data_IF_756569526578
#
_entry.id   IF_756569526578
#
_cell.length_a   1.000
_cell.length_b   1.000
_cell.length_c   1.000
_cell.angle_alpha   90.00
_cell.angle_beta   90.00
_cell.angle_gamma   90.00
#
_symmetry.space_group_name_H-M   'P 1'
#
loop_
_entity.id
_entity.type
_entity.pdbx_description
1 polymer ?
#
# COMPACT_ATOMS: atom_id res chain seq x y z
N UNK A 1 -2.41 -25.86 28.73
CA UNK A 1 -2.51 -24.89 27.70
C UNK A 1 -3.51 -23.66 27.77
N UNK A 2 -3.49 -22.43 27.19
CA UNK A 2 -4.75 -21.21 27.66
C UNK A 2 -6.00 -21.67 26.92
N UNK A 3 -7.04 -22.00 27.53
CA UNK A 3 -8.27 -21.99 26.83
C UNK A 3 -8.19 -20.70 26.21
N UNK A 4 -8.85 -21.08 24.53
CA UNK A 4 -9.27 -19.59 23.81
C UNK A 4 -10.55 -20.04 23.70
N UNK A 5 -11.73 -18.93 23.84
CA UNK A 5 -12.73 -18.63 23.74
C UNK A 5 -13.32 -18.05 22.50
N UNK A 6 -14.34 -18.16 21.70
CA UNK A 6 -14.76 -17.83 20.50
C UNK A 6 -15.41 -16.68 20.78
N UNK A 7 -14.74 -15.58 20.21
CA UNK A 7 -15.76 -14.12 19.56
C UNK A 7 -16.77 -14.12 18.95
N UNK A 8 -17.01 -14.97 18.10
CA UNK A 8 -17.81 -14.96 17.07
C UNK A 8 -18.39 -16.53 16.83
N UNK A 9 -19.73 -16.54 16.98
CA UNK A 9 -20.42 -18.03 16.82
C UNK A 9 -21.63 -18.12 15.70
N UNK A 10 -21.28 -19.36 14.98
CA UNK A 10 -22.50 -18.98 13.81
C UNK A 10 -22.54 -20.51 13.26
N UNK A 11 -22.73 -21.01 12.04
CA UNK A 11 -22.76 -22.35 11.62
C UNK A 11 -21.52 -22.75 11.03
N UNK A 12 -21.29 -23.73 11.34
CA UNK A 12 -19.78 -24.06 11.28
C UNK A 12 -19.66 -25.64 10.08
N UNK A 13 -21.46 -25.17 9.23
CA UNK A 13 -21.14 -26.61 8.61
C UNK A 13 -21.32 -28.31 9.06
N UNK A 14 -20.74 -28.45 10.33
CA UNK A 14 -20.68 -29.28 11.39
C UNK A 14 -21.58 -29.49 12.70
N UNK A 15 -21.80 -30.51 13.38
CA UNK A 15 -23.23 -30.77 14.19
C UNK A 15 -23.88 -29.68 14.55
N UNK A 16 -24.66 -29.65 13.28
CA UNK A 16 -25.60 -28.83 12.45
C UNK A 16 -26.99 -28.98 13.76
N UNK A 17 -27.07 -30.42 15.08
CA UNK A 17 -27.60 -29.81 16.11
C UNK A 17 -27.57 -29.30 17.31
N UNK A 18 -26.56 -28.89 17.22
CA UNK A 18 -25.63 -28.52 18.45
C UNK A 18 -26.07 -27.09 18.86
N UNK A 19 -26.42 -26.87 20.12
CA UNK A 19 -26.64 -25.41 20.07
C UNK A 19 -26.04 -24.70 20.67
N UNK A 20 -24.32 -25.25 20.66
CA UNK A 20 -23.15 -24.22 20.98
C UNK A 20 -22.41 -24.93 20.06
N UNK A 21 -21.47 -23.44 19.84
CA UNK A 21 -19.71 -23.62 19.21
C UNK A 21 -18.97 -24.63 19.40
N UNK A 22 -18.85 -25.86 18.21
CA UNK A 22 -17.99 -27.12 18.64
C UNK A 22 -16.66 -26.36 19.37
N UNK A 23 -16.34 -27.49 20.32
CA UNK A 23 -15.12 -26.75 21.41
C UNK A 23 -13.92 -27.27 20.63
N UNK A 24 -13.71 -28.32 19.40
CA UNK A 24 -12.81 -28.68 18.81
C UNK A 24 -11.93 -27.55 17.69
N UNK A 25 -10.79 -27.51 18.24
CA UNK A 25 -9.44 -26.69 17.38
C UNK A 25 -9.79 -27.51 16.00
N UNK A 26 -9.50 -26.53 14.56
CA UNK A 26 -9.65 -25.00 14.40
C UNK A 26 -11.30 -24.44 14.45
N UNK A 27 -12.29 -25.49 14.51
CA UNK A 27 -13.54 -25.19 14.29
C UNK A 27 -14.09 -24.40 15.16
N UNK A 28 -13.89 -24.34 16.79
CA UNK A 28 -13.89 -23.47 17.62
C UNK A 28 -13.77 -21.80 17.66
N UNK A 29 -13.18 -21.52 16.43
CA UNK A 29 -12.89 -20.09 15.99
C UNK A 29 -13.22 -19.78 14.72
N UNK A 30 -14.18 -20.58 14.16
CA UNK A 30 -14.20 -20.76 12.72
C UNK A 30 -16.39 -20.22 12.73
N UNK A 31 -16.31 -19.28 12.92
CA UNK A 31 -17.77 -18.86 12.80
C UNK A 31 -18.22 -18.85 11.36
N UNK A 32 -19.46 -19.63 10.91
CA UNK A 32 -20.29 -19.45 9.73
C UNK A 32 -18.84 -20.03 8.74
N UNK A 33 -19.55 -20.66 7.56
CA UNK A 33 -19.00 -20.51 5.94
C UNK A 33 -17.05 -19.95 5.79
N UNK A 34 -16.38 -20.93 5.34
CA UNK A 34 -15.16 -20.22 5.98
C UNK A 34 -14.73 -19.71 4.08
N UNK A 35 -14.29 -18.79 3.95
CA UNK A 35 -13.37 -17.79 2.98
C UNK A 35 -12.31 -18.68 1.78
N UNK A 36 -13.26 -19.90 2.16
CA UNK A 36 -12.33 -20.97 0.51
C UNK A 36 -11.47 -20.21 -0.43
N UNK A 37 -12.48 -19.18 -1.18
CA UNK A 37 -11.89 -18.39 -2.27
C UNK A 37 -10.91 -17.33 -1.90
N UNK A 38 -11.03 -17.02 -0.88
CA UNK A 38 -9.53 -15.71 0.11
C UNK A 38 -8.76 -16.57 -0.37
N UNK A 39 -8.92 -17.79 1.01
CA UNK A 39 -7.84 -18.88 1.35
C UNK A 39 -7.07 -18.90 0.03
N UNK A 40 -7.85 -19.84 -1.35
CA UNK A 40 -7.11 -20.12 -2.31
C UNK A 40 -6.39 -19.27 -2.79
N UNK A 41 -6.83 -17.28 -3.42
CA UNK A 41 -6.13 -16.59 -3.32
C UNK A 41 -4.94 -16.51 -2.54
N UNK A 42 -4.43 -16.64 -0.99
CA UNK A 42 -3.54 -16.30 -0.59
C UNK A 42 -2.60 -17.19 -1.04
N UNK A 43 -3.17 -18.76 -1.13
CA UNK A 43 -1.80 -19.76 -1.22
C UNK A 43 -1.47 -19.40 -3.03
N UNK A 44 -2.49 -18.79 -3.37
CA UNK A 44 -1.41 -18.80 -4.81
C UNK A 44 -0.95 -17.65 -5.40
N UNK A 45 -0.96 -16.79 -4.27
CA UNK A 45 0.11 -15.31 -3.85
C UNK A 45 1.08 -16.02 -2.83
N UNK A 46 1.20 -16.92 -2.13
CA UNK A 46 2.27 -17.34 -1.53
C UNK A 46 3.17 -18.13 -2.75
N UNK A 47 2.64 -18.96 -3.41
CA UNK A 47 3.42 -19.58 -4.26
C UNK A 47 4.45 -18.27 -5.62
N UNK A 48 3.48 -17.58 -5.86
CA UNK A 48 4.20 -16.72 -6.80
C UNK A 48 5.01 -16.29 -5.80
N UNK A 49 5.19 -15.62 -4.76
CA UNK A 49 6.18 -15.02 -4.06
C UNK A 49 7.49 -15.64 -3.63
N UNK A 50 7.21 -17.25 -3.43
CA UNK A 50 8.02 -18.32 -3.12
C UNK A 50 8.79 -18.54 -4.52
N UNK A 51 8.23 -18.66 -5.47
CA UNK A 51 8.36 -18.60 -7.28
C UNK A 51 9.48 -16.98 -7.59
N UNK A 52 8.87 -16.09 -7.45
CA UNK A 52 9.77 -14.85 -7.93
C UNK A 52 10.81 -14.58 -6.70
N UNK A 53 10.72 -14.64 -5.74
CA UNK A 53 11.50 -14.27 -4.30
C UNK A 53 11.80 -13.01 -3.93
N UNK A 54 11.18 -12.96 -2.22
CA UNK A 54 11.05 -11.68 -2.21
C UNK A 54 12.24 -10.92 -2.35
N UNK A 55 12.87 -11.03 -2.69
CA UNK A 55 14.20 -10.42 -2.45
C UNK A 55 15.20 -9.48 -3.80
N UNK A 56 14.06 -10.43 -5.00
CA UNK A 56 14.08 -9.97 -6.17
C UNK A 56 12.91 -8.58 -6.31
N UNK A 57 12.07 -9.03 -6.04
CA UNK A 57 11.16 -8.21 -6.13
C UNK A 57 11.11 -6.82 -4.96
N UNK A 58 11.51 -7.42 -4.21
CA UNK A 58 12.38 -6.12 -2.97
C UNK A 58 13.39 -4.84 -4.22
N UNK A 59 14.55 -5.84 -4.80
CA UNK A 59 15.56 -4.92 -5.49
C UNK A 59 14.82 -4.13 -7.14
N UNK A 60 13.92 -4.72 -7.41
CA UNK A 60 12.96 -4.51 -8.63
C UNK A 60 12.27 -3.28 -8.07
N UNK A 61 11.66 -2.85 -6.76
CA UNK A 61 10.73 -1.89 -6.18
C UNK A 61 11.48 -0.97 -6.12
N UNK A 62 12.81 -1.15 -5.22
CA UNK A 62 13.50 -0.34 -4.96
C UNK A 62 14.84 0.77 -5.85
N UNK A 63 14.38 -0.18 -6.56
CA UNK A 63 14.99 0.20 -8.11
C UNK A 63 14.37 1.00 -8.83
N UNK A 64 12.84 1.17 -8.67
CA UNK A 64 11.65 2.05 -9.42
C UNK A 64 11.54 3.10 -8.19
N UNK A 65 11.47 3.17 -7.27
CA UNK A 65 11.53 4.11 -6.28
C UNK A 65 12.35 5.21 -6.12
N UNK A 66 14.12 4.46 -6.32
CA UNK A 66 14.81 5.30 -6.50
C UNK A 66 14.77 6.16 -7.64
N UNK A 67 14.63 5.36 -9.04
CA UNK A 67 14.48 6.11 -10.03
C UNK A 67 13.55 7.61 -10.01
N UNK A 68 12.20 7.24 -9.13
CA UNK A 68 11.06 8.49 -9.35
C UNK A 68 11.74 9.61 -8.16
N UNK A 69 12.57 9.22 -7.09
CA UNK A 69 13.05 9.88 -6.21
C UNK A 69 13.99 10.81 -7.62
N UNK A 70 15.02 10.61 -7.54
CA UNK A 70 16.29 11.16 -8.48
C UNK A 70 16.03 11.93 -9.57
N UNK A 71 14.57 11.33 -10.02
CA UNK A 71 13.65 12.04 -11.39
C UNK A 71 12.90 12.99 -10.65
N UNK A 72 12.60 12.94 -9.73
CA UNK A 72 11.70 13.94 -9.03
C UNK A 72 12.34 15.33 -7.72
N UNK A 73 13.21 14.46 -7.06
CA UNK A 73 13.86 15.47 -5.79
C UNK A 73 14.61 17.06 -6.49
N UNK A 74 14.94 17.07 -7.60
CA UNK A 74 15.80 18.07 -8.55
C UNK A 74 14.86 18.93 -8.98
N UNK A 75 13.55 18.90 -8.76
CA UNK A 75 12.54 19.96 -9.50
C UNK A 75 12.54 20.75 -8.76
N UNK A 76 12.16 22.44 -9.37
CA UNK A 76 11.71 23.27 -8.43
C UNK A 76 10.50 23.54 -8.16
N UNK A 77 9.91 23.61 -7.02
CA UNK A 77 8.94 23.51 -6.16
C UNK A 77 8.43 22.15 -5.76
N UNK A 78 9.08 20.83 -5.81
CA UNK A 78 9.14 19.68 -5.37
C UNK A 78 9.78 19.04 -4.24
N UNK A 79 8.77 19.03 -2.91
CA UNK A 79 9.65 18.77 -1.60
C UNK A 79 9.00 17.34 -1.57
N UNK A 80 10.11 16.34 -1.38
CA UNK A 80 9.85 15.04 -1.13
C UNK A 80 10.58 14.24 0.49
N UNK A 81 9.23 14.00 0.67
CA UNK A 81 9.28 13.50 1.95
C UNK A 81 10.22 12.24 2.55
N UNK A 82 11.66 12.47 3.70
CA UNK A 82 11.98 11.01 3.88
C UNK A 82 13.32 10.92 3.93
N UNK A 83 13.91 9.69 3.94
CA UNK A 83 15.19 9.32 3.79
C UNK A 83 15.33 8.74 2.97
N UNK A 84 16.03 8.86 2.03
CA UNK A 84 16.62 7.66 1.19
C UNK A 84 17.71 7.49 1.09
N UNK A 85 18.60 7.52 1.97
CA UNK A 85 20.06 7.15 2.12
C UNK A 85 20.12 5.77 2.64
N UNK A 86 19.06 5.28 3.45
CA UNK A 86 18.88 3.95 3.90
C UNK A 86 18.04 2.75 3.25
N UNK A 87 17.76 1.02 4.01
CA UNK A 87 16.81 0.44 3.56
C UNK A 87 15.44 1.20 3.75
N UNK A 88 14.60 1.38 2.76
CA UNK A 88 13.27 1.33 2.49
C UNK A 88 12.18 0.74 1.82
N UNK A 89 10.64 1.20 2.05
CA UNK A 89 9.92 0.69 1.19
C UNK A 89 9.76 1.38 0.00
N UNK A 90 9.28 0.68 -1.28
CA UNK A 90 9.04 1.41 -2.39
C UNK A 90 7.95 2.60 -2.37
N UNK A 91 8.52 3.35 -1.15
CA UNK A 91 6.86 4.41 -1.17
C UNK A 91 7.36 5.88 -1.43
N UNK A 92 7.35 7.09 -1.82
CA UNK A 92 7.64 8.44 -2.36
C UNK A 92 6.64 9.61 -2.02
N UNK A 93 6.65 9.87 -0.74
CA UNK A 93 5.64 10.69 -0.48
C UNK A 93 6.41 12.55 -0.97
N UNK A 94 5.70 12.96 -1.64
CA UNK A 94 6.01 14.60 -2.07
C UNK A 94 4.82 15.46 -1.81
N UNK A 95 5.22 16.91 -1.81
CA UNK A 95 4.34 17.66 -2.45
C UNK A 95 4.70 18.72 -3.42
N UNK A 96 4.14 19.53 -4.31
CA UNK A 96 4.79 20.55 -5.27
C UNK A 96 3.85 21.84 -4.72
N UNK A 97 5.07 22.83 -4.41
CA UNK A 97 4.50 24.33 -4.26
C UNK A 97 3.28 23.86 -2.61
N UNK A 98 2.41 24.58 -2.96
CA UNK A 98 1.88 25.08 -1.90
C UNK A 98 -0.03 24.24 -2.81
N UNK A 99 0.03 23.51 -3.17
CA UNK A 99 -0.77 22.78 -4.42
C UNK A 99 -1.48 22.00 -3.10
N UNK A 100 -3.00 21.83 -2.99
CA UNK A 100 -3.37 20.56 -1.90
C UNK A 100 -2.87 19.41 -3.08
N UNK A 101 -2.89 18.33 -1.99
CA UNK A 101 -2.32 16.88 -2.15
C UNK A 101 -3.81 15.86 -2.70
N UNK A 102 -4.49 16.58 -2.98
CA UNK A 102 -5.96 16.23 -3.71
C UNK A 102 -5.93 16.79 -5.01
N UNK A 103 -5.63 18.14 -5.15
CA UNK A 103 -6.02 18.27 -6.40
C UNK A 103 -4.92 18.25 -7.35
N UNK A 104 -3.46 17.69 -6.63
CA UNK A 104 -2.57 17.44 -7.20
C UNK A 104 -2.78 15.78 -7.94
N UNK A 105 -3.20 15.18 -6.61
CA UNK A 105 -3.63 13.65 -7.45
C UNK A 105 -5.07 12.99 -8.41
N UNK A 106 -5.29 14.39 -8.20
CA UNK A 106 -6.91 14.47 -9.06
C UNK A 106 -6.10 14.44 -10.42
N UNK A 107 -5.09 15.49 -10.74
CA UNK A 107 -4.73 15.93 -12.06
C UNK A 107 -3.79 14.73 -12.47
N UNK A 108 -3.37 13.97 -11.66
CA UNK A 108 -2.63 12.80 -11.87
C UNK A 108 -3.44 11.82 -12.52
N UNK A 109 -4.53 11.65 -12.32
CA UNK A 109 -5.12 10.77 -12.17
C UNK A 109 -5.81 10.66 -13.51
N UNK A 110 -7.10 11.78 -13.69
CA UNK A 110 -7.25 12.74 -14.84
C UNK A 110 -6.55 12.83 -16.31
N UNK A 111 -5.82 13.41 -16.55
CA UNK A 111 -4.75 14.10 -17.24
C UNK A 111 -3.61 12.87 -17.78
N UNK A 112 -3.10 12.05 -16.87
CA UNK A 112 -1.89 11.09 -17.21
C UNK A 112 -1.95 9.57 -16.65
N UNK A 113 -3.56 9.72 -15.56
CA UNK A 113 -4.43 8.36 -16.11
C UNK A 113 -3.24 7.43 -14.87
N UNK A 114 -2.52 8.46 -13.65
CA UNK A 114 -1.84 8.05 -12.95
C UNK A 114 -2.47 8.12 -11.58
N UNK A 115 -2.95 6.85 -10.59
CA UNK A 115 -3.22 6.76 -9.64
C UNK A 115 -2.19 6.87 -8.38
N UNK A 116 -2.50 7.61 -7.37
CA UNK A 116 -2.00 7.86 -6.31
C UNK A 116 -2.83 8.43 -5.02
N UNK A 117 -2.12 8.22 -3.93
CA UNK A 117 -2.90 8.76 -2.84
C UNK A 117 -2.78 10.19 -2.27
N UNK A 118 -3.60 10.59 -2.43
CA UNK A 118 -3.66 11.88 -1.12
C UNK A 118 -4.03 12.03 0.03
N UNK A 119 -3.44 12.94 0.93
CA UNK A 119 -3.58 13.35 2.24
C UNK A 119 -3.02 12.87 3.26
N UNK A 120 -3.40 13.00 4.52
CA UNK A 120 -3.15 12.27 5.64
C UNK A 120 -2.49 10.72 5.89
N UNK A 121 -2.90 9.70 4.55
CA UNK A 121 -2.52 8.33 4.52
C UNK A 121 -2.56 7.60 5.85
N UNK A 122 -3.97 8.31 6.68
CA UNK A 122 -3.95 7.86 7.99
C UNK A 122 -2.91 7.41 9.08
N UNK A 123 -2.32 8.80 9.12
CA UNK A 123 -0.81 8.87 9.83
C UNK A 123 -1.09 10.36 10.31
N UNK A 124 -1.57 10.94 10.89
CA UNK A 124 -1.89 12.01 11.97
C UNK A 124 -0.39 12.24 12.57
N UNK A 125 -0.05 11.85 13.05
CA UNK A 125 1.30 11.84 13.88
C UNK A 125 2.21 12.53 12.56
N UNK A 126 2.39 11.48 11.59
CA UNK A 126 3.48 11.55 10.65
C UNK A 126 3.51 12.86 9.74
N UNK A 127 2.17 13.77 9.45
CA UNK A 127 1.97 14.22 8.60
C UNK A 127 2.31 15.86 9.66
N UNK A 128 1.87 15.54 10.95
CA UNK A 128 2.35 16.74 12.19
C UNK A 128 3.48 16.96 12.06
N UNK A 129 4.61 15.74 12.48
CA UNK A 129 5.66 15.77 12.61
C UNK A 129 6.69 16.57 11.20
N UNK A 130 5.70 16.25 10.27
CA UNK A 130 6.80 16.74 8.36
C UNK A 130 5.80 18.52 8.47
N UNK A 131 4.54 18.74 8.95
CA UNK A 131 4.24 20.25 9.17
C UNK A 131 3.23 19.56 7.82
N UNK A 132 2.93 18.63 7.70
CA UNK A 132 2.00 18.88 5.85
C UNK A 132 0.70 18.24 6.45
N UNK A 133 0.26 18.62 7.58
CA UNK A 133 -1.57 17.87 8.30
C UNK A 133 -2.48 19.30 7.50
N UNK A 134 -2.33 20.51 6.57
CA UNK A 134 -3.00 20.91 5.73
C UNK A 134 -3.30 20.79 4.51
N UNK A 135 -2.19 20.72 4.09
CA UNK A 135 -1.84 20.37 2.46
C UNK A 135 -1.74 18.79 2.17
N UNK A 136 -1.83 17.64 2.85
CA UNK A 136 -1.55 16.30 3.24
C UNK A 136 -0.23 15.94 2.51
N UNK A 137 -0.08 14.89 1.65
CA UNK A 137 0.98 14.64 0.48
C UNK A 137 0.19 13.59 -0.70
N UNK A 138 1.11 13.62 -1.37
CA UNK A 138 0.86 13.08 -2.53
C UNK A 138 1.32 11.88 -2.61
N UNK A 139 0.81 10.28 -2.34
CA UNK A 139 2.38 9.25 -2.46
C UNK A 139 2.00 8.49 -3.69
N UNK A 140 3.25 8.17 -4.08
CA UNK A 140 3.58 7.01 -5.20
C UNK A 140 4.22 5.99 -4.25
N UNK A 141 3.15 4.62 -4.56
CA UNK A 141 3.71 3.64 -4.40
C UNK A 141 3.86 2.49 -5.70
N UNK A 142 5.17 2.20 -6.26
CA UNK A 142 5.51 0.84 -6.69
C UNK A 142 5.62 -0.15 -6.14
N UNK A 143 5.04 -1.14 -6.81
CA UNK A 143 5.16 -2.52 -6.70
C UNK A 143 5.67 -3.19 -7.75
N UNK A 144 6.04 -4.97 -7.85
CA UNK A 144 6.51 -5.61 -8.65
C UNK A 144 5.59 -5.29 -10.47
N UNK A 145 4.61 -4.78 -10.40
CA UNK A 145 3.68 -5.13 -11.85
C UNK A 145 4.44 -3.78 -11.98
N UNK A 146 4.44 -2.89 -11.37
CA UNK A 146 5.05 -1.56 -11.89
C UNK A 146 6.33 -1.33 -13.12
N UNK A 147 6.79 -0.61 -14.20
CA UNK A 147 7.94 -0.43 -14.87
C UNK A 147 8.75 0.52 -15.05
N UNK A 148 9.81 0.64 -15.79
CA UNK A 148 10.22 1.67 -15.68
C UNK A 148 9.78 2.92 -16.43
N UNK A 149 9.15 2.41 -17.33
CA UNK A 149 8.47 3.60 -18.38
C UNK A 149 7.27 4.16 -17.71
N UNK A 150 6.61 3.68 -16.75
CA UNK A 150 5.38 4.14 -15.83
C UNK A 150 6.36 5.15 -15.12
N UNK A 151 7.19 4.75 -14.43
CA UNK A 151 8.16 5.54 -13.37
C UNK A 151 8.20 6.94 -14.30
N UNK A 152 8.69 6.90 -15.27
CA UNK A 152 9.62 7.74 -15.97
C UNK A 152 8.46 8.71 -16.61
N UNK A 153 7.70 8.31 -17.05
CA UNK A 153 5.71 8.55 -17.20
C UNK A 153 5.62 9.53 -15.55
N UNK A 154 5.46 8.89 -14.96
CA UNK A 154 5.09 9.81 -13.10
C UNK A 154 6.03 11.26 -13.28
N UNK A 155 7.70 11.24 -13.59
CA UNK A 155 8.75 12.00 -13.50
C UNK A 155 8.28 13.34 -14.19
N UNK A 156 7.45 12.79 -15.45
CA UNK A 156 7.40 13.85 -16.39
C UNK A 156 6.05 14.70 -16.02
N UNK A 157 4.89 14.07 -15.59
CA UNK A 157 3.42 14.40 -14.56
C UNK A 157 4.17 15.29 -13.56
N UNK A 158 4.75 14.51 -12.71
CA UNK A 158 5.33 15.71 -11.49
C UNK A 158 6.02 17.30 -12.37
N UNK A 159 6.68 16.94 -12.98
CA UNK A 159 7.21 18.15 -13.63
C UNK A 159 6.70 19.13 -14.27
N UNK A 160 5.74 18.36 -15.39
CA UNK A 160 4.45 19.55 -15.39
C UNK A 160 3.95 20.20 -14.63
N UNK A 161 3.54 19.41 -13.69
CA UNK A 161 2.45 20.05 -12.89
C UNK A 161 3.33 21.18 -11.99
N UNK A 162 4.41 21.09 -11.68
CA UNK A 162 5.28 21.84 -10.88
C UNK A 162 5.55 23.19 -11.64
N UNK A 163 5.23 23.33 -13.52
CA UNK A 163 5.57 24.49 -13.76
C UNK A 163 4.58 25.60 -13.32
#
# INVERSE_FOLDING_TARGET
>A
GVAIRPWKVGGTGVQTYSPTQPPQMPTVLEAGTLNGHGIAGLSAALDFLRETGIDTIRAHEDALARRFYEGVSGIPGVTVYGDFTGPRTAVVSLNIRDLDSGEVSDTLSEVYGIATRPGAHCAPRLHRALGTETQGAVRFSFGWFNTAEETDAAIRAVREIAR
#
